data_IF_404135733386
#
_entry.id   IF_404135733386
#
_cell.length_a   1.000
_cell.length_b   1.000
_cell.length_c   1.000
_cell.angle_alpha   90.00
_cell.angle_beta   90.00
_cell.angle_gamma   90.00
#
_symmetry.space_group_name_H-M   'P 1'
#
loop_
_entity.id
_entity.type
_entity.pdbx_description
1 polymer ?
#
# COMPACT_ATOMS: atom_id res chain seq x y z
N UNK A 1 -20.24 -0.37 -18.06
CA UNK A 1 -19.56 -1.25 -18.51
C UNK A 1 -17.91 -1.18 -17.83
N UNK A 2 -17.72 -1.93 -16.81
CA UNK A 2 -16.56 -1.44 -15.71
C UNK A 2 -15.46 -3.01 -16.15
N UNK A 3 -14.48 -3.23 -15.54
CA UNK A 3 -13.18 -3.63 -15.42
C UNK A 3 -12.49 -4.25 -16.34
N UNK A 4 -10.86 -3.68 -16.39
CA UNK A 4 -9.60 -4.10 -15.93
C UNK A 4 -8.66 -3.12 -15.71
N UNK A 5 -8.70 -2.83 -14.44
CA UNK A 5 -8.00 -3.16 -13.16
C UNK A 5 -6.13 -2.86 -13.58
N UNK A 6 -6.08 -1.76 -12.77
CA UNK A 6 -5.33 -1.87 -11.65
C UNK A 6 -4.16 -2.66 -11.96
N UNK A 7 -2.92 -2.30 -12.18
CA UNK A 7 -1.47 -2.96 -11.61
C UNK A 7 -0.84 -1.72 -12.30
N UNK A 8 -0.11 -1.64 -10.37
CA UNK A 8 1.13 -0.68 -10.43
C UNK A 8 2.37 -1.28 -11.12
N UNK A 9 2.86 -0.99 -11.82
CA UNK A 9 4.36 -1.47 -12.44
C UNK A 9 5.28 -1.41 -11.20
N UNK A 10 4.86 -2.03 -10.19
CA UNK A 10 6.06 -2.37 -9.16
C UNK A 10 6.84 -3.33 -9.81
N UNK A 11 7.64 -3.31 -11.01
CA UNK A 11 8.97 -4.10 -11.75
C UNK A 11 9.85 -3.62 -12.11
N UNK A 12 10.54 -2.21 -11.46
CA UNK A 12 11.86 -2.12 -11.81
C UNK A 12 12.56 -3.56 -11.76
N UNK A 13 12.63 -3.93 -13.14
CA UNK A 13 13.12 -5.52 -13.57
C UNK A 13 14.18 -5.39 -13.11
N UNK A 14 14.44 -6.70 -11.99
CA UNK A 14 15.78 -7.61 -11.89
C UNK A 14 16.53 -7.79 -12.88
N UNK A 15 16.67 -6.92 -14.17
CA UNK A 15 17.74 -6.70 -15.03
C UNK A 15 18.43 -5.46 -14.60
N UNK A 16 17.95 -4.71 -14.12
CA UNK A 16 18.89 -3.31 -13.73
C UNK A 16 19.53 -3.61 -12.57
N UNK A 17 19.01 -4.37 -11.81
CA UNK A 17 19.81 -4.82 -10.35
C UNK A 17 21.10 -5.53 -10.79
N UNK A 18 20.86 -6.28 -11.62
CA UNK A 18 21.95 -7.23 -11.86
C UNK A 18 23.23 -6.18 -12.74
N UNK A 19 22.96 -5.20 -12.99
CA UNK A 19 24.05 -4.01 -13.83
C UNK A 19 24.62 -3.24 -13.20
N UNK A 20 24.07 -2.91 -11.64
CA UNK A 20 24.48 -2.45 -10.90
C UNK A 20 25.47 -3.61 -9.86
N UNK A 21 26.61 -4.14 -9.73
CA UNK A 21 27.26 -5.00 -8.94
C UNK A 21 26.76 -4.99 -7.68
N UNK A 22 25.94 -4.97 -7.09
CA UNK A 22 25.63 -5.25 -5.90
C UNK A 22 25.37 -6.78 -5.26
N UNK A 23 26.58 -7.46 -5.06
CA UNK A 23 26.82 -8.61 -5.38
C UNK A 23 25.83 -9.43 -3.98
N UNK A 24 25.31 -10.41 -4.64
CA UNK A 24 24.68 -11.30 -3.84
C UNK A 24 25.20 -11.75 -2.36
N UNK A 25 24.59 -12.22 -1.51
CA UNK A 25 24.95 -13.22 -0.07
C UNK A 25 25.90 -14.02 -0.16
N UNK A 26 27.18 -14.27 0.00
CA UNK A 26 28.09 -15.33 0.15
C UNK A 26 27.91 -15.71 1.87
N UNK A 27 27.60 -17.11 1.31
CA UNK A 27 27.10 -18.07 2.97
C UNK A 27 28.67 -17.92 3.79
N UNK A 28 28.11 -17.59 5.16
CA UNK A 28 29.55 -17.72 5.99
C UNK A 28 29.98 -19.24 6.16
N UNK A 29 31.36 -18.96 6.39
CA UNK A 29 32.20 -20.71 6.16
C UNK A 29 33.33 -20.53 5.47
N UNK A 30 34.20 -19.83 4.92
CA UNK A 30 35.46 -19.84 4.13
C UNK A 30 35.67 -18.69 4.01
N UNK A 31 37.11 -18.15 4.45
CA UNK A 31 38.07 -17.15 5.14
C UNK A 31 38.33 -16.22 3.68
N UNK A 32 37.24 -15.90 3.05
CA UNK A 32 37.80 -14.81 1.75
C UNK A 32 37.18 -13.48 2.61
N UNK A 33 38.15 -12.25 2.16
CA UNK A 33 37.99 -10.91 2.51
C UNK A 33 36.74 -10.89 1.86
N UNK A 34 35.63 -10.27 2.83
CA UNK A 34 34.84 -9.85 2.56
C UNK A 34 35.22 -8.57 1.81
N UNK A 35 34.68 -8.04 0.60
CA UNK A 35 34.70 -6.71 0.02
C UNK A 35 33.55 -6.15 0.62
N UNK A 36 34.61 -4.86 1.67
CA UNK A 36 33.61 -4.04 1.76
C UNK A 36 32.95 -3.25 -0.01
N UNK A 37 31.63 -3.09 0.04
CA UNK A 37 30.86 -2.51 -0.73
C UNK A 37 31.11 -1.11 -1.15
N UNK A 38 32.35 -0.83 -0.57
CA UNK A 38 32.76 0.83 -1.07
C UNK A 38 34.43 0.13 -1.64
N UNK A 39 34.65 -0.33 -2.81
CA UNK A 39 35.44 -0.54 -4.07
C UNK A 39 37.17 -0.55 -3.48
N UNK A 40 37.62 -0.98 -2.19
CA UNK A 40 38.79 -0.74 -1.65
C UNK A 40 38.91 -1.92 -1.17
N UNK A 41 40.40 -2.65 -1.22
CA UNK A 41 40.65 -4.08 -0.95
C UNK A 41 40.20 -3.64 1.25
N UNK A 42 38.99 -4.24 1.23
CA UNK A 42 38.66 -4.41 2.47
C UNK A 42 40.04 -5.20 3.73
N UNK A 43 40.48 -4.54 4.88
CA UNK A 43 40.74 -5.19 5.82
C UNK A 43 40.17 -6.67 6.01
N UNK A 44 41.20 -7.95 6.54
CA UNK A 44 40.88 -8.59 6.78
C UNK A 44 40.10 -8.80 7.74
N UNK A 45 38.87 -9.20 8.39
CA UNK A 45 38.08 -9.50 10.06
C UNK A 45 38.70 -9.54 11.02
N UNK A 46 39.55 -10.77 10.66
CA UNK A 46 40.34 -11.39 12.04
C UNK A 46 41.58 -11.50 11.38
N UNK A 47 42.52 -11.18 12.19
CA UNK A 47 43.69 -11.23 12.30
C UNK A 47 44.11 -12.82 12.60
N UNK A 48 45.50 -13.19 11.87
CA UNK A 48 45.74 -14.49 11.62
C UNK A 48 46.20 -15.14 13.02
N UNK A 49 46.13 -16.26 13.05
CA UNK A 49 45.94 -17.32 14.65
C UNK A 49 47.49 -16.88 15.09
N UNK A 50 47.73 -16.30 15.87
CA UNK A 50 49.27 -16.22 16.49
C UNK A 50 49.09 -17.22 17.94
N UNK A 51 49.86 -18.45 17.97
CA UNK A 51 49.75 -18.74 19.23
C UNK A 51 51.05 -18.07 20.00
N UNK A 52 50.93 -18.45 21.80
CA UNK A 52 52.30 -17.84 22.45
C UNK A 52 52.08 -16.10 22.28
N UNK A 53 51.98 -15.42 21.38
CA UNK A 53 51.52 -14.01 20.92
C UNK A 53 52.50 -13.67 20.05
N UNK A 54 53.40 -14.17 19.90
CA UNK A 54 55.07 -14.27 19.17
C UNK A 54 55.31 -15.24 17.64
N UNK A 55 54.38 -16.27 17.89
CA UNK A 55 54.74 -17.22 16.81
C UNK A 55 53.17 -17.70 16.14
N UNK A 56 53.34 -17.48 14.77
CA UNK A 56 52.13 -17.41 13.53
C UNK A 56 51.72 -19.23 13.66
N UNK A 57 50.60 -19.51 13.63
CA UNK A 57 50.36 -20.87 13.65
C UNK A 57 50.60 -21.62 12.09
N UNK A 58 51.12 -20.59 11.07
CA UNK A 58 51.51 -21.46 10.12
C UNK A 58 52.79 -22.41 10.31
N UNK A 59 53.85 -21.51 11.45
CA UNK A 59 54.68 -22.19 12.05
C UNK A 59 54.46 -23.85 12.48
N UNK A 60 53.22 -23.85 13.13
CA UNK A 60 52.50 -24.97 14.05
C UNK A 60 52.23 -26.49 12.37
N UNK A 61 51.50 -25.06 11.96
CA UNK A 61 50.95 -26.42 10.18
C UNK A 61 52.28 -27.02 9.40
N UNK A 62 53.13 -26.37 9.47
CA UNK A 62 54.22 -27.17 9.16
C UNK A 62 54.70 -28.04 10.35
N UNK A 63 54.81 -27.88 10.96
CA UNK A 63 55.40 -29.30 11.82
C UNK A 63 53.85 -30.53 11.71
N UNK A 64 52.89 -30.11 12.14
CA UNK A 64 51.79 -31.05 12.11
C UNK A 64 52.05 -31.86 11.16
N UNK A 65 52.44 -31.33 9.65
CA UNK A 65 52.55 -32.35 8.55
C UNK A 65 53.46 -33.54 9.10
N UNK A 66 54.58 -33.43 9.90
CA UNK A 66 55.40 -34.50 9.68
C UNK A 66 55.69 -35.26 11.04
N UNK A 67 55.30 -34.27 12.53
CA UNK A 67 55.63 -34.91 13.88
C UNK A 67 54.15 -34.76 14.51
N UNK A 68 53.35 -34.21 14.01
CA UNK A 68 51.52 -34.14 14.59
C UNK A 68 51.77 -32.89 15.63
N UNK A 69 50.77 -32.92 16.43
CA UNK A 69 50.14 -32.07 17.37
C UNK A 69 51.42 -31.65 18.10
N UNK A 70 52.30 -32.18 19.06
CA UNK A 70 53.08 -32.34 19.96
C UNK A 70 54.58 -31.89 19.40
N UNK A 71 55.05 -32.21 18.14
CA UNK A 71 56.11 -31.67 17.35
C UNK A 71 56.78 -30.28 17.64
N UNK A 72 55.89 -29.80 17.69
CA UNK A 72 56.63 -28.03 17.53
C UNK A 72 57.29 -27.94 19.21
N UNK A 73 55.88 -28.29 20.04
CA UNK A 73 55.67 -27.98 21.34
C UNK A 73 57.30 -29.09 21.78
N UNK A 74 57.79 -30.08 21.58
CA UNK A 74 58.90 -30.78 22.01
C UNK A 74 59.93 -30.13 21.32
N UNK A 75 59.83 -29.31 19.63
CA UNK A 75 61.14 -28.87 19.40
C UNK A 75 61.42 -27.15 20.75
N UNK A 76 60.16 -26.82 20.75
CA UNK A 76 60.51 -25.59 21.55
C UNK A 76 61.36 -26.15 22.72
N UNK A 77 60.63 -26.93 23.51
CA UNK A 77 61.07 -27.27 24.73
C UNK A 77 63.00 -28.47 24.91
N UNK A 78 62.98 -28.51 23.82
CA UNK A 78 63.97 -29.57 23.33
C UNK A 78 65.82 -28.22 23.08
N UNK A 79 64.96 -27.06 22.30
CA UNK A 79 65.41 -26.13 21.63
C UNK A 79 66.14 -25.28 23.13
N UNK A 80 65.05 -24.90 23.80
CA UNK A 80 65.08 -24.39 25.13
C UNK A 80 66.30 -25.07 25.81
N UNK A 81 65.98 -26.26 26.29
CA UNK A 81 67.11 -27.35 27.19
C UNK A 81 68.42 -27.21 26.25
N UNK A 82 68.35 -27.24 25.01
CA UNK A 82 69.64 -27.23 24.69
C UNK A 82 70.49 -26.05 24.56
N UNK A 83 70.12 -24.79 24.77
CA UNK A 83 70.76 -23.70 24.82
C UNK A 83 70.92 -23.26 26.13
N UNK A 84 69.97 -23.92 27.20
CA UNK A 84 70.62 -23.70 28.70
C UNK A 84 71.82 -24.57 28.84
N UNK A 85 71.69 -25.91 28.12
CA UNK A 85 72.79 -26.93 28.18
C UNK A 85 73.84 -26.53 27.74
N UNK A 86 74.23 -25.29 26.70
CA UNK A 86 75.29 -24.79 25.92
C UNK A 86 75.83 -23.59 26.21
N UNK A 87 74.91 -23.10 27.07
CA UNK A 87 75.28 -21.92 28.38
C UNK A 87 75.26 -20.64 27.14
N UNK A 88 74.79 -20.67 26.27
CA UNK A 88 74.31 -20.12 24.81
C UNK A 88 73.37 -19.14 25.69
N UNK A 89 72.51 -19.34 26.66
CA UNK A 89 71.66 -18.52 27.70
C UNK A 89 72.19 -18.76 28.64
N UNK A 90 73.33 -17.55 29.10
CA UNK A 90 73.34 -17.50 30.45
C UNK A 90 72.69 -17.02 31.27
N UNK A 91 72.59 -17.80 32.85
CA UNK A 91 71.35 -17.56 33.86
C UNK A 91 72.30 -16.02 34.70
N UNK A 92 72.51 -14.98 34.17
CA UNK A 92 72.83 -13.87 34.95
C UNK A 92 71.85 -12.95 35.56
N UNK A 93 72.10 -12.24 36.58
CA UNK A 93 71.16 -11.29 37.08
C UNK A 93 70.46 -10.73 36.05
N UNK A 94 70.67 -10.31 34.89
CA UNK A 94 69.82 -9.25 33.92
C UNK A 94 69.01 -10.82 33.30
N UNK A 95 69.01 -11.84 33.46
CA UNK A 95 68.07 -12.78 32.73
C UNK A 95 66.87 -12.91 33.51
N UNK A 96 67.08 -12.73 35.10
CA UNK A 96 65.77 -12.80 36.22
C UNK A 96 65.30 -11.63 36.19
N UNK A 97 65.84 -10.53 36.03
CA UNK A 97 64.96 -8.97 35.37
C UNK A 97 64.31 -9.16 33.99
N UNK A 98 64.98 -9.99 32.70
CA UNK A 98 63.89 -9.92 31.48
C UNK A 98 62.78 -11.05 31.84
N UNK A 99 62.64 -12.56 32.73
CA UNK A 99 61.90 -12.71 32.99
C UNK A 99 60.71 -12.32 33.89
N UNK A 100 61.14 -11.04 34.61
CA UNK A 100 59.80 -10.49 35.49
C UNK A 100 59.42 -9.07 34.91
N UNK A 101 60.21 -8.91 33.90
CA UNK A 101 59.46 -7.82 32.98
C UNK A 101 58.68 -8.52 32.04
N UNK A 102 58.80 -9.89 31.74
CA UNK A 102 57.96 -10.89 30.61
C UNK A 102 57.20 -10.81 30.77
N UNK A 103 56.50 -11.38 32.38
CA UNK A 103 55.53 -11.74 33.38
C UNK A 103 54.63 -10.40 32.71
N UNK A 104 55.59 -9.12 33.27
CA UNK A 104 54.67 -8.61 33.28
C UNK A 104 54.18 -7.72 31.76
N UNK A 105 55.00 -7.82 31.07
CA UNK A 105 54.18 -7.40 29.95
C UNK A 105 52.89 -8.44 29.57
N UNK A 106 53.29 -9.59 29.87
CA UNK A 106 52.08 -10.70 29.86
C UNK A 106 50.73 -9.97 30.49
N UNK A 107 50.66 -10.11 31.70
CA UNK A 107 49.62 -9.63 32.24
C UNK A 107 49.42 -8.45 32.06
N UNK A 108 49.96 -6.76 31.54
CA UNK A 108 49.40 -5.74 30.90
C UNK A 108 48.03 -6.31 29.50
N UNK A 109 49.35 -7.18 28.85
CA UNK A 109 48.12 -7.84 27.46
C UNK A 109 46.81 -7.65 27.72
N UNK A 110 46.83 -9.17 28.77
CA UNK A 110 45.82 -9.63 28.71
C UNK A 110 44.85 -8.92 29.79
N UNK A 111 45.33 -7.98 30.68
CA UNK A 111 43.81 -6.85 31.55
C UNK A 111 43.77 -6.06 30.43
N UNK A 112 44.63 -5.51 29.48
CA UNK A 112 44.46 -3.96 28.75
C UNK A 112 43.88 -4.22 27.37
N UNK A 113 44.29 -5.08 26.83
CA UNK A 113 43.39 -5.96 25.38
C UNK A 113 42.16 -5.57 25.75
N UNK A 114 41.76 -6.12 26.30
CA UNK A 114 39.89 -6.67 26.01
C UNK A 114 39.51 -4.77 26.20
N UNK A 115 39.79 -4.38 27.27
CA UNK A 115 39.05 -3.26 27.20
C UNK A 115 39.34 -1.74 25.88
N UNK A 116 40.49 -2.43 26.13
CA UNK A 116 40.82 -0.92 24.51
C UNK A 116 40.77 -1.52 23.10
N UNK A 117 40.74 -3.02 22.97
CA UNK A 117 39.99 -3.55 21.74
C UNK A 117 38.96 -2.96 21.68
N UNK A 118 37.71 -2.93 22.64
CA UNK A 118 36.50 -2.93 22.80
C UNK A 118 36.11 -1.29 22.93
N UNK A 119 37.00 -0.62 22.75
CA UNK A 119 37.07 0.94 22.56
C UNK A 119 37.17 1.39 21.37
N UNK A 120 38.46 0.68 20.70
CA UNK A 120 38.57 0.69 19.62
C UNK A 120 37.44 0.59 18.55
N UNK A 121 36.94 -0.57 18.53
CA UNK A 121 35.73 -1.09 17.93
C UNK A 121 34.79 -0.18 18.01
N UNK A 122 34.30 0.37 18.83
CA UNK A 122 33.36 1.65 19.56
C UNK A 122 33.55 2.80 18.58
N UNK A 123 34.72 3.05 18.38
CA UNK A 123 34.62 4.49 17.52
C UNK A 123 34.73 3.96 16.30
N UNK A 124 35.21 2.79 15.43
CA UNK A 124 34.74 2.51 13.87
C UNK A 124 33.75 2.44 14.19
N UNK A 125 32.99 1.73 15.08
CA UNK A 125 31.58 1.43 15.09
C UNK A 125 30.69 2.59 14.79
N UNK A 126 31.15 3.56 15.56
CA UNK A 126 30.52 5.35 15.29
C UNK A 126 30.47 5.39 14.05
N UNK A 127 31.84 5.51 13.54
CA UNK A 127 32.17 6.22 11.94
C UNK A 127 31.62 5.52 10.96
N UNK A 128 31.36 4.16 11.12
CA UNK A 128 30.59 3.75 10.01
C UNK A 128 28.96 3.73 9.97
N UNK A 129 28.49 4.11 11.60
CA UNK A 129 27.01 4.35 11.39
C UNK A 129 26.59 5.65 11.26
N UNK A 130 27.70 7.07 11.60
CA UNK A 130 27.46 8.18 11.06
C UNK A 130 27.56 7.91 9.45
N UNK A 131 28.39 7.50 8.85
CA UNK A 131 28.17 7.70 6.72
C UNK A 131 27.07 6.92 6.82
N UNK A 132 26.61 5.58 7.11
CA UNK A 132 25.37 4.82 7.02
C UNK A 132 24.67 6.00 7.13
N UNK A 133 24.04 6.45 8.11
CA UNK A 133 22.59 7.05 8.77
C UNK A 133 22.88 8.61 7.78
N UNK A 134 23.86 9.12 7.53
CA UNK A 134 24.25 10.21 6.00
C UNK A 134 23.52 9.84 4.66
N UNK A 135 23.87 8.69 4.45
CA UNK A 135 23.69 7.72 3.15
C UNK A 135 22.10 7.57 3.40
N UNK A 136 21.74 7.25 4.58
CA UNK A 136 20.07 6.92 4.55
C UNK A 136 19.30 8.26 4.85
N UNK A 137 19.43 9.09 5.07
CA UNK A 137 19.00 10.52 5.48
C UNK A 137 18.71 11.06 4.16
N UNK A 138 20.10 11.19 3.12
CA UNK A 138 20.17 11.18 1.73
C UNK A 138 19.12 10.65 0.96
N UNK A 139 18.85 9.23 1.24
CA UNK A 139 17.90 8.38 0.48
C UNK A 139 16.61 8.97 0.59
N UNK A 140 16.41 9.69 1.97
CA UNK A 140 14.86 9.36 2.40
C UNK A 140 14.60 10.59 1.75
N UNK A 141 15.08 11.36 2.16
CA UNK A 141 15.29 13.18 1.47
C UNK A 141 15.24 13.18 -0.04
N UNK A 142 16.00 12.37 -0.90
CA UNK A 142 15.41 12.04 -1.97
C UNK A 142 14.23 11.29 -2.35
N UNK A 143 14.19 10.42 -1.93
CA UNK A 143 12.02 9.31 -1.90
C UNK A 143 11.43 10.89 -1.23
N UNK A 144 11.28 11.86 -0.51
CA UNK A 144 10.58 12.20 0.10
C UNK A 144 9.97 13.69 -1.06
N UNK A 145 11.16 14.02 -1.72
CA UNK A 145 10.88 15.06 -2.90
C UNK A 145 10.65 14.38 -4.09
N UNK A 146 10.85 13.55 -4.53
CA UNK A 146 9.94 12.32 -5.65
C UNK A 146 8.70 12.57 -5.11
N UNK A 147 8.12 11.70 -3.81
CA UNK A 147 7.03 11.77 -3.51
C UNK A 147 6.17 13.50 -3.82
N UNK A 148 6.74 14.28 -3.19
CA UNK A 148 6.14 15.80 -3.34
C UNK A 148 6.31 16.18 -4.52
N UNK A 149 7.06 15.97 -5.77
CA UNK A 149 7.15 15.99 -7.01
C UNK A 149 5.78 15.28 -7.93
N UNK A 150 5.59 13.65 -7.59
CA UNK A 150 4.55 13.21 -8.29
C UNK A 150 3.32 13.68 -7.72
N UNK A 151 3.04 14.23 -6.00
CA UNK A 151 1.57 14.96 -5.71
C UNK A 151 1.45 16.13 -6.77
N UNK A 152 2.72 16.84 -6.74
CA UNK A 152 2.25 18.44 -7.65
C UNK A 152 1.94 17.89 -9.13
N UNK A 153 2.12 17.19 -9.57
CA UNK A 153 1.66 16.73 -10.99
C UNK A 153 0.40 16.27 -10.93
N UNK A 154 0.55 15.45 -10.09
CA UNK A 154 -1.28 14.89 -9.64
C UNK A 154 -2.11 16.02 -9.31
N UNK A 155 -1.93 17.03 -8.74
CA UNK A 155 -2.15 18.04 -8.49
C UNK A 155 -2.55 19.15 -9.49
N UNK A 156 -1.40 19.16 -10.78
CA UNK A 156 -1.91 19.73 -12.08
C UNK A 156 -2.99 19.10 -12.87
N UNK A 157 -2.56 17.49 -13.00
CA UNK A 157 -3.94 16.65 -13.88
C UNK A 157 -5.34 16.74 -13.29
N UNK A 158 -5.53 16.91 -11.32
CA UNK A 158 -6.53 17.10 -11.35
C UNK A 158 -7.27 18.94 -11.68
N UNK A 159 -6.39 19.24 -11.51
CA UNK A 159 -6.79 21.02 -11.94
C UNK A 159 -7.49 21.09 -13.15
N UNK A 160 -6.87 20.16 -14.47
CA UNK A 160 -7.72 20.44 -15.88
C UNK A 160 -8.48 19.84 -15.86
N UNK A 161 -8.51 18.11 -15.09
CA UNK A 161 -10.10 17.46 -14.63
C UNK A 161 -11.16 18.65 -14.04
N UNK A 162 -10.93 19.42 -13.29
CA UNK A 162 -12.29 19.78 -12.76
C UNK A 162 -12.10 21.07 -14.02
N UNK A 163 -11.70 21.73 -14.50
CA UNK A 163 -11.94 22.39 -15.56
C UNK A 163 -12.92 22.02 -16.70
N UNK A 164 -12.46 20.45 -16.95
CA UNK A 164 -13.26 19.65 -17.58
C UNK A 164 -14.97 20.01 -17.04
N UNK A 165 -14.70 19.11 -15.93
CA UNK A 165 -16.02 18.99 -15.36
C UNK A 165 -17.07 20.12 -14.92
N UNK A 166 -15.63 21.58 -14.74
CA UNK A 166 -17.17 22.54 -14.81
C UNK A 166 -17.68 22.78 -16.59
N UNK A 167 -16.91 22.76 -17.27
CA UNK A 167 -17.42 23.06 -18.71
C UNK A 167 -18.12 21.93 -19.36
N UNK A 168 -18.42 20.81 -18.89
CA UNK A 168 -19.64 20.03 -19.10
C UNK A 168 -20.30 20.11 -18.34
N UNK A 169 -20.58 20.67 -17.10
CA UNK A 169 -21.52 21.07 -15.86
C UNK A 169 -22.30 21.90 -17.07
N UNK A 170 -21.37 23.26 -17.46
CA UNK A 170 -22.04 24.80 -18.08
C UNK A 170 -23.19 23.96 -18.93
N UNK A 171 -22.50 22.84 -20.04
CA UNK A 171 -23.36 22.93 -21.01
C UNK A 171 -24.32 22.01 -20.39
N UNK A 172 -24.54 20.95 -19.94
CA UNK A 172 -25.26 20.51 -19.19
C UNK A 172 -26.66 21.16 -18.44
N UNK A 173 -26.16 22.52 -17.86
CA UNK A 173 -27.04 23.48 -17.84
C UNK A 173 -28.08 24.50 -18.27
N UNK A 174 -27.47 24.53 -19.72
CA UNK A 174 -27.91 24.84 -21.23
C UNK A 174 -28.54 24.25 -21.57
N UNK A 175 -28.17 22.59 -21.77
CA UNK A 175 -29.22 21.84 -22.34
C UNK A 175 -30.50 22.04 -21.36
N UNK A 176 -30.31 21.77 -20.08
CA UNK A 176 -31.48 21.70 -19.54
C UNK A 176 -32.31 23.11 -19.26
N UNK A 177 -31.54 24.26 -19.41
CA UNK A 177 -32.51 25.10 -19.97
C UNK A 177 -33.39 25.24 -21.03
N UNK A 178 -32.46 24.61 -22.01
CA UNK A 178 -33.06 24.58 -23.77
C UNK A 178 -34.41 23.36 -23.49
N UNK A 179 -34.44 22.87 -22.83
CA UNK A 179 -35.09 21.39 -23.03
C UNK A 179 -36.82 22.05 -21.80
N UNK A 180 -36.20 22.71 -20.47
CA UNK A 180 -37.53 23.20 -20.41
C UNK A 180 -38.12 24.18 -20.63
N UNK A 181 -37.58 25.33 -21.92
CA UNK A 181 -38.31 26.34 -22.52
C UNK A 181 -39.20 25.58 -23.09
N UNK A 182 -38.63 24.19 -24.20
CA UNK A 182 -39.43 23.44 -24.87
C UNK A 182 -40.20 22.56 -24.60
N UNK A 183 -40.50 22.00 -23.30
CA UNK A 183 -41.31 21.53 -22.53
C UNK A 183 -42.54 22.58 -22.14
N UNK A 184 -42.11 23.93 -21.79
CA UNK A 184 -43.04 24.60 -21.29
C UNK A 184 -44.14 25.02 -22.62
N UNK A 185 -43.48 25.57 -23.43
CA UNK A 185 -44.27 25.78 -25.01
C UNK A 185 -45.13 24.89 -25.32
N UNK A 186 -44.64 23.35 -25.18
CA UNK A 186 -44.83 21.99 -25.44
C UNK A 186 -46.34 21.63 -24.62
N UNK A 187 -46.43 22.21 -23.15
CA UNK A 187 -47.25 22.29 -22.02
C UNK A 187 -48.47 23.70 -22.44
N UNK A 188 -47.85 24.34 -22.64
CA UNK A 188 -48.79 25.73 -22.82
C UNK A 188 -49.69 25.21 -24.19
N UNK A 189 -49.24 24.39 -25.82
CA UNK A 189 -49.86 24.23 -26.39
C UNK A 189 -51.15 23.07 -25.62
N UNK A 190 -50.41 21.92 -25.32
CA UNK A 190 -51.12 21.04 -24.83
C UNK A 190 -52.50 21.47 -23.73
N UNK A 191 -52.43 22.72 -23.23
CA UNK A 191 -53.16 22.90 -21.85
C UNK A 191 -54.34 23.82 -23.10
N UNK A 192 -54.30 24.30 -24.16
CA UNK A 192 -54.78 24.89 -24.88
C UNK A 192 -56.03 23.84 -25.18
N UNK A 193 -55.16 23.01 -26.06
CA UNK A 193 -55.94 21.76 -26.49
C UNK A 193 -56.74 21.14 -25.74
N UNK A 194 -55.88 20.63 -24.31
CA UNK A 194 -57.27 19.66 -23.52
C UNK A 194 -58.06 20.40 -23.56
N UNK A 195 -57.98 21.87 -22.83
CA UNK A 195 -59.22 23.17 -22.73
C UNK A 195 -60.58 22.93 -23.99
N UNK A 196 -59.73 22.89 -25.00
CA UNK A 196 -60.94 23.09 -26.16
C UNK A 196 -61.35 21.54 -26.05
N UNK A 197 -60.82 20.42 -25.22
CA UNK A 197 -61.45 19.21 -26.02
C UNK A 197 -62.25 18.88 -24.73
N UNK A 198 -62.31 19.67 -23.34
CA UNK A 198 -62.81 19.19 -21.98
C UNK A 198 -64.46 20.22 -22.18
N UNK A 199 -64.08 21.34 -22.96
CA UNK A 199 -65.17 22.22 -23.08
C UNK A 199 -66.55 21.61 -24.15
N UNK A 200 -66.00 20.50 -25.53
CA UNK A 200 -66.83 20.09 -26.35
C UNK A 200 -67.31 18.86 -25.45
N UNK A 201 -66.76 18.10 -24.29
CA UNK A 201 -67.26 17.06 -23.73
C UNK A 201 -68.00 17.46 -22.73
N UNK A 202 -67.75 18.95 -22.24
CA UNK A 202 -68.89 19.18 -21.32
C UNK A 202 -70.10 19.94 -21.81
N UNK A 203 -69.93 20.42 -22.78
CA UNK A 203 -71.17 20.61 -24.17
C UNK A 203 -72.14 19.70 -24.53
N UNK A 204 -71.30 18.46 -25.05
CA UNK A 204 -71.62 17.27 -25.19
C UNK A 204 -72.60 16.84 -24.21
N UNK A 205 -71.99 16.72 -22.58
CA UNK A 205 -72.61 16.11 -21.58
C UNK A 205 -73.54 17.38 -21.12
N UNK A 206 -73.49 18.39 -21.43
CA UNK A 206 -74.92 19.39 -20.68
C UNK A 206 -76.48 19.38 -22.29
N UNK A 207 -75.78 19.02 -23.60
CA UNK A 207 -76.63 19.17 -24.24
C UNK A 207 -77.48 17.97 -24.18
N UNK A 208 -77.01 16.66 -23.90
CA UNK A 208 -77.30 15.24 -22.94
C UNK A 208 -78.09 15.30 -21.75
N UNK A 209 -78.01 15.96 -21.07
CA UNK A 209 -79.13 16.65 -19.66
C UNK A 209 -79.67 16.93 -19.95
N UNK A 210 -79.78 18.27 -20.69
CA UNK A 210 -80.54 19.23 -21.21
C UNK A 210 -82.27 17.80 -22.23
N UNK A 211 -81.34 17.24 -22.91
CA UNK A 211 -82.46 16.46 -23.92
C UNK A 211 -83.12 15.42 -23.13
N UNK A 212 -82.38 14.76 -22.03
CA UNK A 212 -83.21 14.03 -20.95
C UNK A 212 -83.87 14.65 -20.22
N UNK A 213 -83.99 16.15 -19.81
CA UNK A 213 -85.02 16.77 -18.54
C UNK A 213 -85.96 17.27 -19.50
N UNK A 214 -85.75 17.55 -20.97
CA UNK A 214 -87.02 17.96 -21.71
C UNK A 214 -87.88 16.82 -22.41
N UNK A 215 -87.22 15.60 -22.29
CA UNK A 215 -87.74 14.11 -22.72
C UNK A 215 -88.85 13.96 -21.30
N UNK A 216 -88.04 13.65 -20.42
CA UNK A 216 -88.87 13.25 -18.92
C UNK A 216 -90.10 14.57 -18.71
N UNK A 217 -89.72 15.79 -18.93
CA UNK A 217 -90.63 16.89 -18.76
C UNK A 217 -92.20 16.73 -19.75
N UNK A 218 -91.60 16.38 -20.95
CA UNK A 218 -92.62 16.00 -21.77
C UNK A 218 -93.36 14.78 -22.01
N UNK A 219 -92.97 13.76 -21.47
CA UNK A 219 -93.32 12.41 -21.16
C UNK A 219 -94.12 12.48 -19.73
N UNK A 220 -94.21 13.49 -18.79
CA UNK A 220 -94.72 13.72 -17.98
C UNK A 220 -95.60 14.89 -17.97
N UNK A 221 -95.40 15.67 -18.70
CA UNK A 221 -96.61 16.52 -19.34
C UNK A 221 -97.71 15.66 -20.39
N UNK A 222 -97.37 14.63 -21.04
CA UNK A 222 -97.83 14.02 -22.25
C UNK A 222 -98.45 12.40 -21.81
N UNK A 223 -98.11 12.27 -20.43
CA UNK A 223 -99.37 11.33 -19.65
C UNK A 223 -100.48 12.21 -19.30
N UNK A 224 -101.50 11.80 -19.45
CA UNK A 224 -102.96 11.87 -19.21
C UNK A 224 -102.93 11.66 -17.84
N UNK A 225 -103.62 12.79 -16.92
CA UNK A 225 -103.66 12.04 -15.43
C UNK A 225 -104.16 10.86 -15.24
N UNK A 226 -103.57 9.89 -15.73
CA UNK A 226 -104.02 8.59 -14.68
C UNK A 226 -103.53 8.50 -13.20
N UNK A 227 -104.57 8.74 -12.31
CA UNK A 227 -104.57 8.34 -11.24
C UNK A 227 -103.24 7.61 -10.55
N UNK A 228 -102.54 8.48 -9.71
CA UNK A 228 -101.39 8.02 -9.27
C UNK A 228 -101.48 6.66 -8.67
N UNK A 229 -102.08 6.83 -8.20
CA UNK A 229 -103.30 5.33 -7.12
C UNK A 229 -102.95 4.07 -7.83
N UNK A 230 -103.88 4.28 -9.35
CA UNK A 230 -104.04 3.07 -10.07
C UNK A 230 -102.51 2.46 -10.69
N UNK A 231 -101.56 3.54 -10.82
CA UNK A 231 -100.31 3.26 -11.39
C UNK A 231 -99.45 2.42 -10.11
N UNK A 232 -99.24 3.19 -8.82
CA UNK A 232 -99.19 2.70 -7.57
C UNK A 232 -99.72 0.93 -7.48
N UNK A 233 -100.55 1.10 -7.73
CA UNK A 233 -101.27 -0.76 -7.47
C UNK A 233 -100.58 -1.25 -8.41
N UNK A 234 -101.01 -0.82 -9.56
CA UNK A 234 -99.66 -1.89 -10.73
C UNK A 234 -98.51 -1.91 -10.21
N UNK A 235 -97.73 -1.07 -9.96
CA UNK A 235 -95.94 -1.30 -9.52
C UNK A 235 -96.20 -2.15 -8.37
N UNK A 236 -97.00 -1.87 -7.56
CA UNK A 236 -96.97 -2.49 -6.43
C UNK A 236 -97.09 -4.22 -6.94
N UNK A 237 -98.00 -4.61 -7.41
CA UNK A 237 -98.32 -5.98 -8.00
C UNK A 237 -97.12 -6.69 -8.57
N UNK A 238 -96.63 -5.50 -9.60
CA UNK A 238 -95.80 -6.53 -10.09
C UNK A 238 -94.86 -6.36 -9.49
N UNK A 239 -93.92 -5.97 -7.93
CA UNK A 239 -92.91 -6.37 -7.14
C UNK A 239 -93.11 -6.92 -6.64
N UNK A 240 -94.72 -7.32 -6.06
CA UNK A 240 -94.89 -8.84 -5.85
C UNK A 240 -95.49 -9.83 -6.77
N UNK A 241 -95.09 -10.05 -7.77
CA UNK A 241 -95.17 -10.33 -8.79
C UNK A 241 -93.69 -10.67 -8.75
N UNK A 242 -92.88 -10.43 -8.68
CA UNK A 242 -91.38 -10.44 -9.02
C UNK A 242 -91.30 -11.13 -7.90
N UNK A 243 -90.72 -10.78 -6.47
CA UNK A 243 -90.84 -11.27 -5.01
C UNK A 243 -91.87 -12.58 -4.93
N UNK A 244 -92.97 -13.46 -5.51
CA UNK A 244 -93.24 -14.20 -5.63
C UNK A 244 -92.39 -15.47 -6.57
N UNK A 245 -91.67 -14.73 -7.43
CA UNK A 245 -91.19 -15.62 -8.65
C UNK A 245 -89.74 -15.57 -8.13
N UNK A 246 -89.57 -14.90 -7.18
CA UNK A 246 -87.99 -15.09 -6.45
C UNK A 246 -87.94 -16.26 -5.40
N UNK A 247 -89.08 -16.50 -4.68
CA UNK A 247 -89.24 -17.45 -4.24
C UNK A 247 -89.86 -18.88 -4.67
#
# INVERSE_FOLDING_TARGET
MYDNLFKPITFLSSRYLRKVGLGGAVPVGTGAIYKCVCGGFGRPSCPDKVRFGFIPDEWFTIFYKKTGVTGPYAFGLGLLTYLFSKEIYVCDHEFYAGISMGILSVLAVKKLGPPLAKYLDSEVDKVENYWKQARTTELQELQELIDGELNEQWRANGNLLLMEVKKRNIHLQIEAAYRKALMECYKEVKRRLDYQVALANTEGRFNRKNMILWVTKEMNKGLPDVDEDELAKMKGDVSALALRAKM
#
